data_IF_064933086001
#
_entry.id   IF_064933086001
#
_cell.length_a   1.000
_cell.length_b   1.000
_cell.length_c   1.000
_cell.angle_alpha   90.00
_cell.angle_beta   90.00
_cell.angle_gamma   90.00
#
_symmetry.space_group_name_H-M   'P 1'
#
loop_
_entity.id
_entity.type
_entity.pdbx_description
1 polymer ?
#
# COMPACT_ATOMS: atom_id res chain seq x y z
N UNK A 1 -14.46 23.46 -3.68
CA UNK A 1 -14.83 22.92 -3.61
C UNK A 1 -14.09 21.97 -2.71
N UNK A 2 -14.08 21.83 -2.80
CA UNK A 2 -13.83 21.48 -2.44
C UNK A 2 -13.70 19.69 -2.08
N UNK A 3 -13.33 19.61 -2.66
CA UNK A 3 -13.35 18.09 -2.94
C UNK A 3 -12.89 17.14 -1.49
N UNK A 4 -12.97 17.71 -0.44
CA UNK A 4 -12.09 17.33 0.52
C UNK A 4 -12.59 15.65 0.74
N UNK A 5 -14.03 15.97 0.45
CA UNK A 5 -15.05 14.86 0.88
C UNK A 5 -14.90 13.60 -0.10
N UNK A 6 -14.44 13.47 -1.11
CA UNK A 6 -14.37 12.83 -1.96
C UNK A 6 -13.26 12.54 -2.22
N UNK A 7 -12.30 13.04 -1.55
CA UNK A 7 -10.85 12.42 -1.59
C UNK A 7 -10.45 11.59 -1.56
N UNK A 8 -10.08 10.51 -2.25
CA UNK A 8 -9.34 9.01 -1.29
C UNK A 8 -7.98 8.87 -0.98
N UNK A 9 -8.15 7.87 0.03
CA UNK A 9 -6.85 7.92 1.00
C UNK A 9 -5.59 7.51 0.05
N UNK A 10 -4.42 8.24 0.75
CA UNK A 10 -3.06 8.03 0.15
C UNK A 10 -2.25 6.43 0.41
N UNK A 11 -2.21 6.02 -0.75
CA UNK A 11 -1.60 4.64 -0.78
C UNK A 11 -0.20 4.80 -0.96
N UNK A 12 0.42 4.37 -0.22
CA UNK A 12 1.79 4.47 0.34
C UNK A 12 2.71 3.26 0.02
N UNK A 13 3.20 2.61 -0.58
CA UNK A 13 3.38 0.86 -0.85
C UNK A 13 5.17 1.09 -0.10
N UNK A 14 5.81 0.18 0.75
CA UNK A 14 7.67 0.31 0.45
C UNK A 14 7.64 -0.89 0.00
N UNK A 15 8.41 -0.51 -0.74
CA UNK A 15 9.16 -1.62 -1.94
C UNK A 15 10.82 -2.00 -2.10
N UNK A 16 11.34 -2.48 -2.42
CA UNK A 16 12.35 -2.78 -3.13
C UNK A 16 12.73 -3.28 -3.86
N UNK A 17 14.42 -2.74 -5.24
CA UNK A 17 14.62 -3.44 -5.88
C UNK A 17 13.87 -4.29 -6.66
N UNK A 18 14.50 -5.40 -5.86
CA UNK A 18 14.45 -7.08 -6.60
C UNK A 18 13.25 -7.54 -5.50
N UNK A 19 11.76 -7.65 -5.64
CA UNK A 19 10.87 -7.97 -5.12
C UNK A 19 9.66 -8.17 -6.15
N UNK A 20 9.94 -9.62 -6.18
CA UNK A 20 8.53 -10.18 -6.89
C UNK A 20 7.27 -9.32 -6.55
N UNK A 21 6.72 -9.43 -5.49
CA UNK A 21 5.40 -9.80 -5.01
C UNK A 21 5.00 -8.30 -4.75
N UNK A 22 6.37 -6.99 -4.56
CA UNK A 22 6.24 -5.77 -5.21
C UNK A 22 5.95 -5.77 -6.44
N UNK A 23 6.27 -6.14 -7.79
CA UNK A 23 6.02 -6.25 -9.08
C UNK A 23 4.07 -6.45 -8.84
N UNK A 24 4.04 -7.74 -8.34
CA UNK A 24 2.41 -7.82 -8.34
C UNK A 24 1.81 -6.94 -7.72
N UNK A 25 2.02 -6.77 -6.77
CA UNK A 25 1.20 -5.70 -6.03
C UNK A 25 0.87 -4.35 -6.88
N UNK A 26 1.37 -4.09 -7.65
CA UNK A 26 1.81 -2.63 -8.04
C UNK A 26 0.90 -2.90 -9.47
N UNK A 27 1.28 -3.70 -10.20
CA UNK A 27 0.06 -4.23 -11.15
C UNK A 27 -1.20 -4.85 -10.48
N UNK A 28 -1.48 -5.00 -9.98
CA UNK A 28 -2.90 -5.12 -9.09
C UNK A 28 -3.69 -3.92 -9.13
N UNK A 29 -2.67 -2.84 -7.97
CA UNK A 29 -3.30 -1.38 -8.10
C UNK A 29 -3.49 -1.10 -9.31
N UNK A 30 -2.35 -1.41 -10.11
CA UNK A 30 -2.66 -0.40 -11.58
C UNK A 30 -4.17 -1.13 -12.09
N UNK A 31 -4.65 -2.22 -11.91
CA UNK A 31 -5.05 -2.70 -12.59
C UNK A 31 -6.96 -2.10 -11.80
N UNK A 32 -6.78 -1.64 -10.99
CA UNK A 32 -7.98 -0.76 -10.29
C UNK A 32 -7.41 0.28 -10.37
N UNK A 33 -7.08 0.67 -11.36
CA UNK A 33 -7.40 2.16 -11.19
C UNK A 33 -6.50 3.08 -10.39
N UNK A 34 -5.63 2.41 -9.35
CA UNK A 34 -4.86 3.27 -8.17
C UNK A 34 -3.75 3.54 -8.95
N UNK A 35 -3.50 5.01 -7.72
CA UNK A 35 -2.33 5.59 -7.57
C UNK A 35 -1.38 5.32 -6.19
N UNK A 36 -0.19 5.40 -6.38
CA UNK A 36 0.51 5.02 -4.68
C UNK A 36 1.61 5.88 -4.97
N UNK A 37 2.29 5.98 -3.81
CA UNK A 37 3.46 7.07 -3.33
C UNK A 37 4.65 5.67 -3.09
N UNK A 38 5.52 5.35 -3.84
CA UNK A 38 6.27 3.86 -3.77
C UNK A 38 7.69 4.84 -3.04
N UNK A 39 8.23 3.83 -1.94
CA UNK A 39 9.07 4.22 -1.35
C UNK A 39 10.02 3.48 -1.05
N UNK A 40 11.35 3.72 -1.84
CA UNK A 40 12.40 2.52 -1.92
C UNK A 40 13.16 2.37 -0.61
N UNK A 41 12.88 1.34 0.34
CA UNK A 41 13.83 1.42 1.80
C UNK A 41 15.11 0.46 1.37
N UNK A 42 15.41 -0.08 0.04
CA UNK A 42 17.27 -0.13 -0.32
C UNK A 42 17.64 0.97 -0.87
N UNK A 43 16.86 2.27 -0.88
CA UNK A 43 17.68 3.35 -1.01
C UNK A 43 17.66 4.29 0.22
N UNK A 44 17.03 4.03 0.84
CA UNK A 44 16.90 4.86 1.76
C UNK A 44 16.54 4.26 3.09
N UNK A 45 17.50 4.12 4.29
CA UNK A 45 17.71 3.30 5.21
C UNK A 45 16.55 4.15 6.37
N UNK A 46 16.20 5.32 6.48
CA UNK A 46 15.61 5.92 7.41
C UNK A 46 13.92 5.41 7.30
N UNK A 47 13.62 5.47 5.46
CA UNK A 47 12.20 4.70 4.94
C UNK A 47 12.07 3.58 5.63
N UNK A 48 13.22 2.66 5.83
CA UNK A 48 13.15 1.18 6.19
C UNK A 48 12.78 1.20 7.73
N UNK A 49 13.76 1.85 8.23
CA UNK A 49 13.27 2.11 9.87
C UNK A 49 11.61 2.67 10.25
N UNK A 50 11.06 3.69 9.48
CA UNK A 50 9.94 3.84 9.40
C UNK A 50 8.74 2.55 9.30
N UNK A 51 9.42 1.83 7.89
CA UNK A 51 8.61 1.26 7.63
C UNK A 51 8.30 0.11 8.86
N UNK A 52 9.54 -0.35 9.23
CA UNK A 52 9.57 -1.36 10.23
C UNK A 52 8.77 -1.01 11.61
N UNK A 53 8.96 -0.16 12.14
CA UNK A 53 8.16 0.78 13.03
C UNK A 53 6.44 0.85 12.44
N UNK A 54 6.23 1.39 11.45
CA UNK A 54 4.93 0.96 11.46
C UNK A 54 4.09 -0.23 11.06
N UNK A 55 4.50 -1.53 10.30
CA UNK A 55 4.28 -1.98 10.00
C UNK A 55 4.28 -3.27 10.84
N UNK A 56 5.30 -2.96 11.34
CA UNK A 56 6.17 -4.02 12.42
C UNK A 56 6.53 -5.28 12.02
N UNK A 57 7.14 -4.95 10.18
CA UNK A 57 7.47 -6.55 9.81
C UNK A 57 8.22 -5.57 9.21
N UNK A 58 9.52 -6.42 8.33
CA UNK A 58 10.50 -6.16 7.78
C UNK A 58 10.64 -6.60 6.61
N UNK A 59 9.25 -7.26 5.95
CA UNK A 59 9.45 -8.07 4.59
C UNK A 59 8.46 -6.28 3.49
N UNK A 60 9.07 -6.43 2.67
CA UNK A 60 8.34 -5.92 1.20
C UNK A 60 7.49 -6.84 0.46
N UNK A 61 6.28 -6.26 -0.13
CA UNK A 61 5.77 -4.60 -0.32
C UNK A 61 4.97 -4.53 1.51
N UNK A 62 5.04 -3.43 1.73
CA UNK A 62 4.23 -2.91 2.85
C UNK A 62 3.58 -1.73 2.18
N UNK A 63 1.73 -2.23 2.58
CA UNK A 63 1.06 -1.03 1.97
C UNK A 63 -0.10 -0.23 3.22
N UNK A 64 -0.15 0.76 3.06
CA UNK A 64 -0.73 1.52 3.43
C UNK A 64 -1.93 2.09 2.61
N UNK A 65 -2.74 2.36 3.43
CA UNK A 65 -4.18 3.26 2.88
C UNK A 65 -4.89 4.04 3.75
N UNK A 66 -4.12 5.13 3.16
CA UNK A 66 -4.38 6.42 4.61
C UNK A 66 -3.76 5.96 5.91
N UNK A 67 -4.10 5.76 7.06
CA UNK A 67 -4.04 5.22 8.07
C UNK A 67 -3.90 3.79 8.19
N UNK A 68 -4.50 2.91 7.43
CA UNK A 68 -4.99 1.50 7.78
C UNK A 68 -3.49 0.67 6.91
N UNK A 69 -3.08 -0.35 7.85
CA UNK A 69 -1.85 -1.32 7.62
C UNK A 69 -2.49 -2.27 6.67
N UNK A 70 -2.34 -2.23 5.64
CA UNK A 70 -3.30 -3.33 4.49
C UNK A 70 -1.94 -4.61 4.61
N UNK A 71 -0.97 -4.40 4.78
CA UNK A 71 0.28 -5.39 4.56
C UNK A 71 1.15 -5.97 3.82
N UNK A 72 0.75 -7.02 3.28
CA UNK A 72 1.92 -7.45 1.97
C UNK A 72 0.85 -7.60 0.84
N UNK A 73 1.24 -8.15 0.06
CA UNK A 73 0.23 -8.15 -1.52
C UNK A 73 -0.23 -9.80 -0.92
N UNK A 74 0.39 -10.70 -0.37
CA UNK A 74 -0.94 -11.82 0.16
C UNK A 74 -2.67 -10.77 1.23
N UNK A 75 -1.99 -9.84 1.93
CA UNK A 75 -2.95 -9.54 2.76
C UNK A 75 -3.73 -8.48 2.40
N UNK A 76 -3.13 -7.89 0.96
CA UNK A 76 -3.69 -7.32 0.08
C UNK A 76 -5.14 -8.47 -0.84
N UNK A 77 -4.75 -9.03 -1.01
CA UNK A 77 -5.08 -10.14 -1.95
C UNK A 77 -6.81 -10.71 -1.15
N UNK A 78 -6.26 -10.81 0.19
CA UNK A 78 -7.19 -11.83 1.40
C UNK A 78 -8.26 -10.19 1.46
N UNK A 79 -7.70 -8.85 1.97
CA UNK A 79 -8.78 -8.07 1.65
C UNK A 79 -10.01 -8.01 0.65
N UNK A 80 -9.06 -8.17 -0.89
CA UNK A 80 -9.67 -8.07 -2.08
C UNK A 80 -10.77 -9.36 -2.13
N UNK A 81 -10.23 -10.29 -1.91
CA UNK A 81 -11.13 -11.61 -2.17
C UNK A 81 -12.25 -11.46 -1.04
N UNK A 82 -11.99 -10.94 0.09
CA UNK A 82 -13.62 -10.87 0.57
C UNK A 82 -14.29 -9.59 0.78
N UNK A 83 -14.01 -8.77 -0.32
CA UNK A 83 -14.73 -7.48 -0.09
C UNK A 83 -14.27 -6.58 0.43
N UNK A 84 -13.44 -6.53 1.23
CA UNK A 84 -12.88 -5.17 2.23
C UNK A 84 -11.92 -4.27 1.14
N UNK A 85 -11.36 -4.60 0.41
CA UNK A 85 -10.08 -3.68 -0.24
C UNK A 85 -10.64 -2.62 -1.22
N UNK A 86 -11.68 -2.68 -1.73
CA UNK A 86 -12.63 -1.63 -2.56
C UNK A 86 -12.91 -0.74 -1.98
N UNK A 87 -13.50 -0.69 -0.90
CA UNK A 87 -14.07 0.03 0.02
C UNK A 87 -13.37 1.07 0.69
N UNK A 88 -11.96 0.42 0.78
CA UNK A 88 -10.45 1.10 1.93
C UNK A 88 -10.29 1.73 0.53
N UNK A 89 -10.05 1.56 -0.35
CA UNK A 89 -9.41 2.09 -1.74
C UNK A 89 -10.09 3.39 -1.73
N UNK A 90 -11.31 3.32 -1.67
CA UNK A 90 -12.28 4.79 -1.98
C UNK A 90 -12.61 5.83 -1.05
N UNK A 91 -11.99 5.31 0.33
CA UNK A 91 -12.29 5.91 1.33
C UNK A 91 -13.22 5.78 2.05
N UNK A 92 -13.88 4.45 2.16
CA UNK A 92 -15.27 4.37 3.14
C UNK A 92 -14.70 2.84 3.88
N UNK A 93 -14.27 3.49 4.91
CA UNK A 93 -13.71 2.59 6.17
C UNK A 93 -14.63 1.34 6.03
#
# INVERSE_FOLDING_TARGET
>A
MNNVATAKPEIVMYTSATCTYCVAAKNFLKSKDQEWTEVRIDLDAAAREKMMTLAKRTSVPQIFVGDTHVGGFDDMMALHRAGKLEPLLAGGA
#
